data_IF_420060918485
#
_entry.id   IF_420060918485
#
_cell.length_a   1.000
_cell.length_b   1.000
_cell.length_c   1.000
_cell.angle_alpha   90.00
_cell.angle_beta   90.00
_cell.angle_gamma   90.00
#
_symmetry.space_group_name_H-M   'P 1'
#
loop_
_entity.id
_entity.type
_entity.pdbx_description
1 polymer ?
#
# COMPACT_ATOMS: atom_id res chain seq x y z
N UNK A 1 19.58 21.58 5.80
CA UNK A 1 20.16 19.95 6.15
C UNK A 1 19.21 19.33 6.74
N UNK A 2 18.64 19.50 7.74
CA UNK A 2 17.88 18.56 8.83
C UNK A 2 16.48 18.43 7.93
N UNK A 3 15.84 19.01 7.29
CA UNK A 3 14.50 18.71 6.20
C UNK A 3 15.12 17.48 5.86
N UNK A 4 16.01 17.67 4.65
CA UNK A 4 15.93 16.57 3.54
C UNK A 4 16.36 14.95 4.55
N UNK A 5 16.80 14.97 5.59
CA UNK A 5 17.67 13.66 6.38
C UNK A 5 16.32 13.11 6.86
N UNK A 6 15.61 14.25 7.84
CA UNK A 6 14.42 14.15 8.10
C UNK A 6 13.15 13.49 7.46
N UNK A 7 13.61 14.23 5.98
CA UNK A 7 12.52 13.35 5.16
C UNK A 7 12.80 12.40 4.49
N UNK A 8 13.94 12.16 4.13
CA UNK A 8 14.48 10.77 4.22
C UNK A 8 14.25 9.56 5.16
N UNK A 9 14.25 9.93 5.91
CA UNK A 9 14.23 8.65 7.71
C UNK A 9 12.62 8.40 7.57
N UNK A 10 11.38 9.47 7.16
CA UNK A 10 10.13 8.94 7.07
C UNK A 10 9.79 8.60 6.05
N UNK A 11 10.12 8.75 4.98
CA UNK A 11 10.03 7.68 3.84
C UNK A 11 10.52 6.84 3.69
N UNK A 12 11.55 6.48 4.45
CA UNK A 12 11.98 4.88 4.55
C UNK A 12 11.29 4.48 5.83
N UNK A 13 11.04 4.94 6.78
CA UNK A 13 10.15 4.25 7.85
C UNK A 13 8.57 3.65 7.01
N UNK A 14 7.67 4.99 6.43
CA UNK A 14 6.77 4.43 5.43
C UNK A 14 6.94 3.55 4.43
N UNK A 15 8.13 3.41 3.51
CA UNK A 15 8.22 2.10 2.84
C UNK A 15 8.49 0.85 3.39
N UNK A 16 8.94 0.89 5.07
CA UNK A 16 9.31 -0.71 5.71
C UNK A 16 7.35 -0.72 6.58
N UNK A 17 7.05 0.53 7.01
CA UNK A 17 5.64 -0.22 7.29
C UNK A 17 4.67 -0.28 6.65
N UNK A 18 4.51 -0.25 5.13
CA UNK A 18 4.14 -0.69 3.90
C UNK A 18 4.21 -1.93 3.75
N UNK A 19 5.59 -2.17 3.58
CA UNK A 19 6.17 -3.60 3.20
C UNK A 19 5.68 -4.50 4.71
N UNK A 20 5.63 -4.56 5.78
CA UNK A 20 4.49 -5.06 6.87
C UNK A 20 3.53 -5.46 6.57
N UNK A 21 2.68 -4.21 6.52
CA UNK A 21 1.82 -4.07 5.90
C UNK A 21 0.92 -5.23 4.76
N UNK A 22 1.67 -5.36 4.06
CA UNK A 22 1.48 -6.49 2.51
C UNK A 22 1.75 -7.69 3.23
N UNK A 23 2.68 -7.56 3.93
CA UNK A 23 2.87 -9.20 4.55
C UNK A 23 1.76 -9.40 5.86
N UNK A 24 1.16 -8.69 6.46
CA UNK A 24 0.02 -8.96 7.40
C UNK A 24 -0.97 -9.02 6.56
N UNK A 25 -1.59 -8.41 5.56
CA UNK A 25 -2.55 -8.54 4.36
C UNK A 25 -2.74 -10.20 3.92
N UNK A 26 -1.70 -10.22 3.32
CA UNK A 26 -1.32 -11.71 2.94
C UNK A 26 -1.40 -12.65 3.87
N UNK A 27 -1.02 -12.59 5.61
CA UNK A 27 -1.12 -13.62 5.95
C UNK A 27 -2.96 -13.51 6.88
N UNK A 28 -3.49 -12.56 6.97
CA UNK A 28 -5.00 -12.30 7.47
C UNK A 28 -5.52 -12.45 6.13
N UNK A 29 -5.45 -12.58 4.62
CA UNK A 29 -6.38 -13.26 3.93
C UNK A 29 -6.18 -15.03 3.74
N UNK A 30 -5.22 -15.21 4.14
CA UNK A 30 -5.05 -16.97 4.15
C UNK A 30 -6.00 -17.11 5.50
N UNK A 31 -5.80 -16.63 6.48
CA UNK A 31 -6.71 -16.66 8.04
C UNK A 31 -7.96 -16.66 7.44
N UNK A 32 -8.79 -15.74 6.57
CA UNK A 32 -10.05 -15.51 6.40
C UNK A 32 -9.76 -16.67 5.31
N UNK A 33 -9.37 -17.23 4.31
CA UNK A 33 -9.78 -18.31 3.83
C UNK A 33 -10.48 -19.53 4.70
N UNK A 34 -9.48 -20.01 5.67
CA UNK A 34 -9.33 -20.57 6.96
C UNK A 34 -10.71 -20.86 7.37
N UNK A 35 -10.85 -19.71 8.27
CA UNK A 35 -12.18 -19.69 9.32
C UNK A 35 -13.55 -19.30 8.66
N UNK A 36 -13.43 -18.47 8.14
CA UNK A 36 -14.33 -17.83 6.93
C UNK A 36 -14.28 -17.26 5.56
N UNK A 37 -14.59 -18.93 4.83
CA UNK A 37 -13.89 -18.17 2.85
C UNK A 37 -14.61 -17.19 2.44
N UNK A 38 -15.72 -17.19 2.75
CA UNK A 38 -16.67 -16.39 1.62
C UNK A 38 -16.51 -14.85 2.13
N UNK A 39 -16.29 -14.44 3.41
CA UNK A 39 -16.25 -13.72 3.81
C UNK A 39 -15.57 -12.55 3.06
N UNK A 40 -14.57 -12.73 2.07
CA UNK A 40 -13.88 -12.08 1.31
C UNK A 40 -14.95 -10.83 0.27
N UNK A 41 -15.94 -12.10 -0.17
CA UNK A 41 -17.24 -11.77 -1.48
C UNK A 41 -18.04 -10.66 -1.11
N UNK A 42 -17.92 -10.12 0.18
CA UNK A 42 -18.92 -9.48 0.77
C UNK A 42 -18.25 -7.81 0.65
N UNK A 43 -17.20 -7.91 0.33
CA UNK A 43 -16.58 -6.41 0.75
C UNK A 43 -15.70 -6.00 -0.67
N UNK A 44 -15.94 -5.38 -1.62
CA UNK A 44 -15.73 -4.79 -3.17
C UNK A 44 -14.20 -4.80 -2.89
N UNK A 45 -13.25 -5.78 -3.30
CA UNK A 45 -11.61 -5.46 -3.55
C UNK A 45 -10.99 -5.49 -2.22
N UNK A 46 -10.41 -4.26 -1.79
CA UNK A 46 -9.52 -3.87 -1.07
C UNK A 46 -9.95 -3.78 0.14
N UNK A 47 -11.38 -3.93 0.21
CA UNK A 47 -12.29 -3.50 1.86
C UNK A 47 -12.30 -4.24 2.50
N UNK A 48 -12.00 -5.37 2.55
CA UNK A 48 -11.44 -6.01 3.59
C UNK A 48 -10.70 -5.79 4.44
N UNK A 49 -9.75 -4.88 4.05
CA UNK A 49 -9.03 -4.15 5.08
C UNK A 49 -8.85 -2.81 5.82
N UNK A 50 -10.44 -2.44 5.42
CA UNK A 50 -10.65 -1.01 6.01
C UNK A 50 -11.58 -1.71 7.60
N UNK A 51 -11.23 -0.49 8.29
CA UNK A 51 -11.82 -0.92 9.78
C UNK A 51 -13.22 -1.76 10.01
N UNK A 52 -14.42 -1.59 8.79
CA UNK A 52 -15.25 -2.07 9.11
C UNK A 52 -15.26 -3.41 9.34
N UNK A 53 -14.38 -4.13 8.45
CA UNK A 53 -14.26 -5.64 7.80
C UNK A 53 -13.74 -5.87 8.99
N UNK A 54 -12.22 -5.18 9.16
CA UNK A 54 -11.58 -5.28 10.60
C UNK A 54 -12.19 -5.56 11.97
N UNK A 55 -13.13 -5.04 11.85
CA UNK A 55 -13.63 -4.85 13.58
C UNK A 55 -14.93 -5.78 13.54
N UNK A 56 -15.64 -5.98 12.27
CA UNK A 56 -16.38 -7.48 12.40
C UNK A 56 -15.63 -9.02 13.01
N UNK A 57 -14.37 -8.98 11.86
CA UNK A 57 -13.14 -10.03 12.09
C UNK A 57 -12.77 -10.34 13.71
N UNK A 58 -12.60 -9.30 14.26
CA UNK A 58 -11.83 -8.93 15.24
C UNK A 58 -13.03 -9.78 16.61
N UNK A 59 -14.34 -9.21 16.54
CA UNK A 59 -15.15 -9.68 16.91
C UNK A 59 -15.85 -11.11 16.88
N UNK A 60 -15.68 -11.53 15.52
CA UNK A 60 -16.59 -12.86 15.26
C UNK A 60 -15.24 -13.04 13.70
N UNK A 61 -14.76 -13.90 14.83
CA UNK A 61 -13.43 -14.33 13.34
C UNK A 61 -13.79 -15.62 13.14
N UNK A 62 -14.75 -16.36 12.86
CA UNK A 62 -15.07 -17.73 12.12
C UNK A 62 -16.64 -17.74 12.13
N UNK A 63 -17.17 -18.53 10.57
CA UNK A 63 -18.19 -18.39 10.52
C UNK A 63 -18.96 -19.45 11.74
N UNK A 64 -18.97 -20.35 12.04
CA UNK A 64 -19.69 -21.09 13.32
C UNK A 64 -19.90 -19.83 14.24
N UNK A 65 -19.02 -18.79 14.83
CA UNK A 65 -19.44 -17.92 15.45
C UNK A 65 -20.08 -17.16 15.06
N UNK A 66 -20.18 -16.72 13.62
CA UNK A 66 -21.40 -15.51 13.11
C UNK A 66 -22.51 -16.03 13.11
N UNK A 67 -22.39 -17.76 13.06
CA UNK A 67 -23.71 -18.90 12.85
C UNK A 67 -24.09 -18.50 13.79
N UNK A 68 -23.85 -18.37 14.96
CA UNK A 68 -24.19 -18.50 16.38
C UNK A 68 -24.79 -17.19 16.84
N UNK A 69 -24.32 -16.07 16.56
CA UNK A 69 -24.94 -14.78 17.03
C UNK A 69 -26.24 -14.26 16.33
N UNK A 70 -26.59 -13.51 16.87
CA UNK A 70 -28.22 -12.76 16.67
C UNK A 70 -28.03 -11.50 15.72
N UNK A 71 -28.87 -11.13 14.72
CA UNK A 71 -28.24 -10.34 13.03
C UNK A 71 -28.48 -9.20 13.66
N UNK A 72 -28.79 -8.76 14.77
CA UNK A 72 -28.65 -7.85 15.55
C UNK A 72 -27.76 -7.01 16.20
N UNK A 73 -27.27 -8.08 17.07
CA UNK A 73 -25.23 -8.65 17.37
C UNK A 73 -23.85 -7.85 15.99
N UNK A 74 -24.69 -8.91 14.96
CA UNK A 74 -23.83 -8.46 13.72
C UNK A 74 -24.00 -7.23 13.05
N UNK A 75 -24.92 -6.50 13.30
CA UNK A 75 -25.23 -5.00 12.70
C UNK A 75 -24.77 -3.97 13.35
N UNK A 76 -24.88 -4.17 14.57
CA UNK A 76 -24.68 -3.30 15.46
C UNK A 76 -22.99 -3.31 15.83
N UNK A 77 -21.96 -4.40 15.61
CA UNK A 77 -20.99 -4.20 14.73
C UNK A 77 -20.02 -3.78 13.94
N UNK A 78 -20.84 -4.28 12.37
CA UNK A 78 -20.64 -3.58 11.09
C UNK A 78 -20.90 -1.87 11.45
N UNK A 79 -21.89 -1.28 11.90
CA UNK A 79 -22.47 0.21 12.24
C UNK A 79 -21.17 0.98 13.20
N UNK A 80 -20.03 0.40 13.91
CA UNK A 80 -19.77 1.15 14.69
C UNK A 80 -18.56 2.03 13.83
N UNK A 81 -17.95 1.88 12.64
CA UNK A 81 -16.97 2.64 12.15
C UNK A 81 -18.16 3.84 11.26
N UNK A 82 -18.82 3.31 10.56
CA UNK A 82 -20.19 4.55 10.04
C UNK A 82 -21.53 4.16 10.20
N UNK A 83 -22.13 4.86 10.81
CA UNK A 83 -23.84 4.80 11.07
C UNK A 83 -24.87 5.29 9.68
N UNK A 84 -23.50 6.13 8.93
CA UNK A 84 -24.30 6.36 7.47
C UNK A 84 -24.84 5.65 6.79
N UNK A 85 -24.27 4.37 6.66
CA UNK A 85 -24.86 3.64 5.98
C UNK A 85 -25.81 2.22 6.52
N UNK A 86 -27.38 2.66 6.67
CA UNK A 86 -27.91 1.76 8.38
C UNK A 86 -28.60 0.69 7.09
N UNK A 87 -29.15 0.89 6.17
CA UNK A 87 -29.61 -0.06 5.09
C UNK A 87 -29.22 -1.13 4.33
N UNK A 88 -27.74 -0.48 4.78
CA UNK A 88 -26.37 -1.30 4.07
C UNK A 88 -26.09 -2.26 4.53
N UNK A 89 -26.07 -1.85 6.19
CA UNK A 89 -25.06 -2.39 7.15
C UNK A 89 -26.30 -4.14 7.78
N UNK A 90 -27.70 -3.86 7.84
CA UNK A 90 -28.90 -4.43 7.73
C UNK A 90 -28.49 -5.55 6.96
N UNK A 91 -28.70 -5.11 5.89
CA UNK A 91 -28.82 -6.32 4.34
C UNK A 91 -27.19 -6.60 4.37
N UNK A 92 -26.28 -6.59 4.87
CA UNK A 92 -25.05 -7.14 5.02
C UNK A 92 -24.98 -8.36 6.21
N UNK A 93 -25.49 -7.74 7.45
CA UNK A 93 -25.63 -8.62 8.34
C UNK A 93 -26.59 -9.82 8.39
N UNK A 94 -27.49 -9.73 7.49
CA UNK A 94 -28.11 -10.51 7.21
C UNK A 94 -27.53 -11.50 6.43
N UNK A 95 -26.87 -10.81 5.13
CA UNK A 95 -26.10 -11.85 4.18
C UNK A 95 -24.90 -12.64 4.78
N UNK A 96 -24.23 -11.96 5.54
CA UNK A 96 -22.64 -12.50 6.61
C UNK A 96 -23.98 -13.59 7.55
N UNK A 97 -24.96 -13.62 8.00
CA UNK A 97 -25.27 -14.75 9.05
C UNK A 97 -25.72 -15.77 7.88
N UNK A 98 -26.50 -15.51 6.48
CA UNK A 98 -27.18 -16.53 6.19
C UNK A 98 -26.19 -17.28 5.50
N UNK A 99 -25.15 -17.24 4.99
CA UNK A 99 -23.66 -17.51 4.55
C UNK A 99 -23.40 -18.29 5.14
N UNK A 100 -22.90 -17.70 6.53
CA UNK A 100 -21.96 -18.50 7.72
C UNK A 100 -22.99 -19.87 8.12
N UNK A 101 -24.37 -19.87 7.95
CA UNK A 101 -25.28 -21.33 7.47
C UNK A 101 -24.26 -22.35 7.23
N UNK A 102 -24.31 -21.96 5.74
CA UNK A 102 -23.72 -23.00 4.63
C UNK A 102 -22.71 -22.85 4.96
N UNK A 103 -21.82 -22.00 5.13
CA UNK A 103 -19.95 -21.98 5.45
C UNK A 103 -19.51 -23.25 5.58
N UNK A 104 -18.37 -23.71 5.11
CA UNK A 104 -17.72 -24.99 5.57
C UNK A 104 -16.17 -24.45 5.54
N UNK A 105 -15.69 -24.35 6.74
CA UNK A 105 -14.67 -23.55 7.30
C UNK A 105 -13.38 -24.62 7.33
N UNK A 106 -12.29 -24.64 7.13
CA UNK A 106 -11.30 -25.30 7.06
C UNK A 106 -10.19 -26.21 8.41
N UNK A 107 -11.40 -25.55 9.58
CA UNK A 107 -11.24 -25.28 10.93
C UNK A 107 -12.12 -25.39 11.78
N UNK A 108 -11.84 -25.81 13.27
CA UNK A 108 -13.44 -25.33 14.01
C UNK A 108 -12.55 -24.24 15.24
N UNK A 109 -14.34 -24.13 15.33
CA UNK A 109 -13.81 -22.43 16.13
C UNK A 109 -13.09 -22.40 17.32
N UNK A 110 -12.54 -23.68 17.84
CA UNK A 110 -11.70 -23.15 19.21
C UNK A 110 -9.88 -23.41 18.38
N UNK A 111 -10.11 -23.63 17.01
CA UNK A 111 -8.41 -24.13 16.62
C UNK A 111 -7.87 -22.28 16.97
N UNK A 112 -6.24 -22.69 17.15
CA UNK A 112 -5.76 -21.65 17.53
C UNK A 112 -5.72 -20.12 16.65
N UNK A 113 -5.99 -20.67 14.73
CA UNK A 113 -5.97 -19.83 13.83
C UNK A 113 -7.19 -18.93 13.92
N UNK A 114 -8.44 -19.35 14.51
CA UNK A 114 -9.17 -17.98 14.98
C UNK A 114 -9.09 -17.38 15.73
N UNK A 115 -8.10 -17.27 16.91
CA UNK A 115 -7.47 -16.16 17.72
C UNK A 115 -6.33 -15.39 16.78
N UNK A 116 -5.75 -16.15 16.05
CA UNK A 116 -4.56 -15.75 15.28
C UNK A 116 -5.26 -14.72 13.87
N UNK A 117 -6.46 -15.35 13.42
CA UNK A 117 -6.80 -14.33 12.53
C UNK A 117 -7.69 -12.51 13.35
N UNK A 118 -8.19 -12.98 14.73
CA UNK A 118 -8.42 -11.67 15.46
C UNK A 118 -7.12 -10.88 15.71
N UNK A 119 -6.28 -11.62 16.20
CA UNK A 119 -4.92 -10.69 16.31
C UNK A 119 -4.65 -10.08 14.67
N UNK A 120 -4.33 -10.56 13.70
CA UNK A 120 -4.12 -9.99 12.65
C UNK A 120 -4.92 -8.76 12.72
N UNK A 121 -6.20 -9.13 12.90
CA UNK A 121 -6.87 -7.94 12.36
C UNK A 121 -6.62 -6.74 12.75
N UNK A 122 -6.42 -6.94 14.39
CA UNK A 122 -5.74 -5.66 14.95
C UNK A 122 -4.24 -5.05 14.50
N UNK A 123 -3.56 -6.03 14.21
CA UNK A 123 -2.24 -5.41 13.65
C UNK A 123 -2.13 -4.88 12.45
N UNK A 124 -3.43 -4.87 11.40
CA UNK A 124 -3.70 -4.13 10.79
C UNK A 124 -3.95 -3.27 10.80
N UNK A 125 -5.66 -3.03 11.67
CA UNK A 125 -5.42 -1.52 11.78
C UNK A 125 -4.81 -0.68 12.65
N UNK A 126 -3.71 -1.37 13.34
CA UNK A 126 -2.80 -0.38 14.06
C UNK A 126 -1.81 0.46 12.94
N UNK A 127 -0.81 -0.81 12.21
CA UNK A 127 -0.38 -0.60 11.10
C UNK A 127 -1.14 0.46 9.63
N UNK A 128 -2.51 0.54 9.96
CA UNK A 128 -2.89 1.59 8.84
C UNK A 128 -3.17 2.75 9.46
N UNK A 129 -3.25 2.66 10.45
CA UNK A 129 -3.34 4.19 11.32
C UNK A 129 -1.44 4.57 11.36
N UNK A 130 -1.09 3.87 11.80
CA UNK A 130 0.20 4.22 11.62
C UNK A 130 1.35 5.23 9.83
N UNK A 131 0.74 3.94 9.31
CA UNK A 131 0.68 4.23 7.63
C UNK A 131 0.56 5.61 7.19
N UNK A 132 -0.63 5.70 7.74
CA UNK A 132 -1.85 7.27 7.41
C UNK A 132 -0.90 8.33 8.49
N UNK A 133 -1.04 8.21 9.74
CA UNK A 133 0.07 9.11 10.23
C UNK A 133 1.28 9.69 9.40
N UNK A 134 1.65 8.57 9.34
CA UNK A 134 3.83 8.85 8.66
C UNK A 134 3.57 9.17 7.30
N UNK A 135 2.20 9.13 6.90
CA UNK A 135 2.07 9.88 5.20
C UNK A 135 1.82 10.94 5.29
N UNK A 136 1.00 11.45 6.27
CA UNK A 136 0.53 12.94 6.47
C UNK A 136 1.69 13.88 6.82
N UNK A 137 2.30 13.45 8.01
CA UNK A 137 3.24 14.00 8.60
C UNK A 137 4.66 14.24 7.51
N UNK A 138 4.80 13.12 6.79
CA UNK A 138 5.94 13.12 5.25
C UNK A 138 5.75 14.07 4.36
N UNK A 139 4.09 13.99 3.97
CA UNK A 139 3.48 14.77 3.27
C UNK A 139 3.85 16.37 3.30
N UNK A 140 3.25 16.45 4.87
CA UNK A 140 3.26 18.07 5.28
C UNK A 140 4.97 18.72 5.38
N UNK A 141 6.00 17.83 5.99
CA UNK A 141 7.19 17.66 5.66
C UNK A 141 7.95 18.14 4.57
N UNK A 142 7.80 17.87 3.41
CA UNK A 142 7.94 17.68 2.28
C UNK A 142 7.68 19.03 1.40
N UNK A 143 6.55 19.54 1.71
CA UNK A 143 6.14 20.91 1.16
C UNK A 143 6.92 21.91 1.38
N UNK A 144 7.62 21.85 2.79
CA UNK A 144 8.46 22.86 3.24
C UNK A 144 9.95 22.66 2.17
N UNK A 145 9.96 21.84 1.25
CA UNK A 145 11.04 22.07 -0.03
C UNK A 145 10.20 23.08 -0.64
N UNK A 146 11.62 23.85 -1.63
CA UNK A 146 10.84 24.78 -2.66
C UNK A 146 10.92 23.97 -3.71
N UNK A 147 10.75 22.71 -3.92
CA UNK A 147 11.00 21.81 -5.22
C UNK A 147 9.44 20.84 -4.87
N UNK A 148 9.00 20.69 -3.73
CA UNK A 148 7.76 20.11 -3.74
C UNK A 148 6.58 20.22 -5.23
N UNK A 149 6.39 21.50 -4.92
CA UNK A 149 5.05 22.16 -5.94
C UNK A 149 5.68 21.70 -7.28
N UNK A 150 6.60 22.18 -8.10
CA UNK A 150 7.38 21.31 -8.90
C UNK A 150 7.97 19.85 -9.16
N UNK A 151 7.58 18.99 -8.56
CA UNK A 151 7.81 17.81 -8.33
C UNK A 151 6.15 17.10 -8.10
N UNK A 152 5.15 17.43 -7.56
CA UNK A 152 3.94 17.03 -7.76
C UNK A 152 3.60 17.92 -9.06
N UNK A 153 3.80 18.54 -9.84
CA UNK A 153 3.07 19.26 -11.10
C UNK A 153 2.99 18.41 -12.23
N UNK A 154 4.26 17.35 -11.92
CA UNK A 154 4.34 16.74 -12.85
C UNK A 154 3.58 15.43 -13.25
N UNK A 155 2.84 15.11 -14.33
CA UNK A 155 1.86 13.81 -14.24
C UNK A 155 2.06 13.09 -13.76
N UNK A 156 1.32 12.09 -13.20
CA UNK A 156 1.36 10.82 -12.73
C UNK A 156 1.96 10.55 -11.32
N UNK A 157 2.46 11.91 -11.05
CA UNK A 157 3.47 11.96 -9.51
C UNK A 157 2.11 13.04 -8.81
N UNK A 158 1.93 12.19 -7.99
CA UNK A 158 0.72 12.48 -5.82
C UNK A 158 1.54 12.97 -5.13
N UNK A 159 1.16 14.08 -4.21
CA UNK A 159 2.00 13.82 -3.12
C UNK A 159 3.21 13.31 -2.21
N UNK A 160 2.34 11.84 -2.26
CA UNK A 160 3.18 10.83 -1.45
C UNK A 160 4.44 10.40 -2.87
N UNK A 161 4.27 10.19 -4.14
CA UNK A 161 5.63 10.43 -4.31
C UNK A 161 6.35 10.92 -4.48
N UNK A 162 5.87 12.59 -4.56
CA UNK A 162 6.93 13.56 -4.76
C UNK A 162 7.44 14.06 -3.32
N UNK A 163 6.73 13.46 -2.12
CA UNK A 163 7.56 13.21 -1.01
C UNK A 163 8.77 12.78 -0.69
N UNK A 164 8.26 11.08 -1.27
CA UNK A 164 9.37 9.86 -1.62
C UNK A 164 10.66 10.59 -2.06
N UNK A 165 10.31 11.02 -3.51
CA UNK A 165 11.62 11.18 -4.15
C UNK A 165 12.20 12.25 -3.74
N UNK A 166 12.00 13.47 -3.48
CA UNK A 166 12.45 14.44 -2.96
C UNK A 166 13.27 13.67 -1.13
N UNK A 167 12.65 13.23 -0.75
CA UNK A 167 13.41 12.46 0.81
C UNK A 167 14.70 11.77 0.03
N UNK A 168 14.56 11.07 -1.25
CA UNK A 168 15.37 10.21 -1.19
C UNK A 168 16.26 11.01 -2.41
N UNK A 169 16.30 11.64 -3.38
CA UNK A 169 17.35 12.56 -3.77
C UNK A 169 17.94 14.07 -2.99
N UNK A 170 17.34 14.45 -1.86
CA UNK A 170 17.63 15.18 -0.78
C UNK A 170 17.63 16.53 -1.48
N UNK A 171 18.67 17.46 -1.12
CA UNK A 171 18.72 18.84 -2.00
C UNK A 171 19.07 18.03 -3.42
N UNK A 172 18.41 18.71 -4.80
CA UNK A 172 18.51 18.46 -5.72
C UNK A 172 19.77 19.15 -6.57
N UNK A 173 19.82 20.16 -6.12
CA UNK A 173 20.88 21.09 -6.24
C UNK A 173 22.38 20.81 -6.31
N UNK A 174 22.49 19.69 -5.27
CA UNK A 174 23.97 19.06 -5.50
C UNK A 174 24.37 18.08 -6.38
N UNK A 175 23.34 18.06 -7.42
CA UNK A 175 23.46 17.79 -8.75
C UNK A 175 24.05 18.51 -9.83
N UNK A 176 25.22 18.61 -10.57
CA UNK A 176 25.35 19.39 -11.36
C UNK A 176 24.69 19.13 -12.90
N UNK A 177 24.63 17.63 -12.87
CA UNK A 177 23.93 17.73 -13.83
C UNK A 177 22.86 16.41 -14.45
N UNK A 178 21.63 16.09 -14.53
CA UNK A 178 20.85 15.02 -15.27
C UNK A 178 21.64 13.43 -15.11
N UNK A 179 23.34 13.35 -15.70
CA UNK A 179 23.79 12.28 -15.47
C UNK A 179 24.37 11.86 -14.13
N UNK A 180 24.74 12.58 -13.15
CA UNK A 180 25.11 12.64 -12.11
C UNK A 180 23.75 12.08 -11.09
N UNK A 181 22.37 12.41 -11.54
CA UNK A 181 21.42 11.92 -10.64
C UNK A 181 20.59 10.89 -11.23
N UNK A 182 21.13 10.32 -12.73
CA UNK A 182 21.03 9.11 -13.05
C UNK A 182 22.04 7.99 -12.36
N UNK A 183 22.82 8.27 -12.58
CA UNK A 183 24.06 7.40 -11.58
C UNK A 183 23.76 7.34 -10.40
N UNK A 184 23.65 8.26 -9.36
CA UNK A 184 22.65 8.16 -8.05
C UNK A 184 21.54 7.42 -8.06
N UNK A 185 21.09 6.90 -9.15
CA UNK A 185 19.46 5.87 -8.66
C UNK A 185 20.40 4.44 -9.67
N UNK A 186 21.35 4.48 -9.74
CA UNK A 186 21.75 3.53 -10.42
C UNK A 186 21.18 2.77 -11.77
N UNK A 187 20.53 3.97 -12.80
CA UNK A 187 20.00 3.66 -13.91
C UNK A 187 21.30 3.62 -14.93
N UNK A 188 22.03 4.24 -14.85
CA UNK A 188 23.51 4.13 -15.70
C UNK A 188 23.44 2.59 -16.16
N UNK A 189 23.67 2.70 -17.41
CA UNK A 189 23.98 1.50 -18.32
C UNK A 189 25.19 1.27 -17.63
N UNK A 190 24.89 -0.27 -17.18
CA UNK A 190 26.80 -1.42 -17.14
C UNK A 190 27.51 -1.50 -18.49
N UNK A 191 28.64 -0.60 -18.39
CA UNK A 191 29.62 -0.73 -19.52
C UNK A 191 30.69 -1.91 -19.30
N UNK A 192 30.68 -3.03 -20.19
CA UNK A 192 31.51 -3.87 -20.18
C UNK A 192 32.60 -3.61 -21.13
N UNK A 193 33.42 -3.21 -21.20
CA UNK A 193 34.60 -2.67 -21.96
C UNK A 193 35.68 -4.39 -22.12
N UNK A 194 35.51 -5.43 -22.87
CA UNK A 194 36.44 -6.18 -23.10
C UNK A 194 37.38 -5.72 -24.24
N UNK A 195 38.50 -5.91 -24.29
CA UNK A 195 39.37 -5.59 -25.35
C UNK A 195 38.76 -4.50 -26.25
N UNK A 196 39.21 -4.77 -27.86
CA UNK A 196 38.72 -3.98 -29.19
C UNK A 196 37.28 -3.93 -29.42
N UNK A 197 36.62 -4.52 -28.56
CA UNK A 197 34.79 -4.58 -28.92
C UNK A 197 33.77 -4.37 -27.89
N UNK A 198 33.69 -2.72 -28.09
CA UNK A 198 32.47 -2.39 -27.03
C UNK A 198 31.02 -3.16 -27.22
N UNK A 199 30.38 -3.99 -26.45
CA UNK A 199 29.65 -4.82 -26.98
C UNK A 199 28.03 -3.77 -25.57
N UNK A 200 27.55 -2.79 -26.05
CA UNK A 200 26.91 -1.71 -25.66
C UNK A 200 25.27 -2.47 -25.39
N UNK A 201 25.06 -3.65 -24.70
CA UNK A 201 24.02 -3.61 -24.78
C UNK A 201 23.65 -4.34 -23.10
N UNK A 202 24.06 -3.81 -22.14
CA UNK A 202 24.20 -3.76 -20.63
C UNK A 202 22.62 -3.96 -19.98
N UNK A 203 22.56 -4.56 -18.74
CA UNK A 203 21.44 -4.14 -18.06
C UNK A 203 22.11 -2.75 -17.34
N UNK A 204 20.81 -1.99 -17.04
CA UNK A 204 21.47 -0.83 -15.52
C UNK A 204 22.41 -1.18 -14.91
N UNK A 205 23.26 -0.66 -13.91
CA UNK A 205 23.84 -0.73 -13.09
C UNK A 205 23.78 -1.24 -11.77
N UNK A 206 22.14 -1.04 -11.70
CA UNK A 206 21.70 -0.79 -10.03
C UNK A 206 22.81 -0.52 -8.79
N UNK A 207 24.05 -0.01 -9.30
CA UNK A 207 24.44 0.37 -7.84
C UNK A 207 24.67 1.57 -7.33
N UNK A 208 23.24 2.09 -7.68
CA UNK A 208 22.69 3.44 -6.62
C UNK A 208 21.79 3.29 -6.09
N UNK A 209 21.42 4.33 -5.72
CA UNK A 209 19.70 4.52 -4.33
C UNK A 209 18.39 3.52 -5.11
N UNK A 210 18.43 2.61 -3.96
CA UNK A 210 17.45 1.66 -4.62
C UNK A 210 16.10 2.44 -4.66
N UNK A 211 16.45 2.98 -3.36
CA UNK A 211 14.95 3.58 -3.02
C UNK A 211 14.46 4.56 -4.04
N UNK A 212 15.43 5.57 -4.13
CA UNK A 212 15.00 6.21 -5.56
C UNK A 212 14.52 5.69 -6.87
N UNK A 213 15.68 4.75 -7.01
CA UNK A 213 15.18 3.96 -8.59
C UNK A 213 13.31 2.97 -8.07
N UNK A 214 13.76 2.83 -7.23
CA UNK A 214 11.87 2.13 -7.27
C UNK A 214 11.01 2.96 -7.42
N UNK A 215 10.85 4.61 -6.61
CA UNK A 215 10.10 5.67 -6.85
C UNK A 215 10.29 5.95 -8.08
N UNK A 216 10.91 6.47 -8.94
CA UNK A 216 10.92 6.65 -10.31
C UNK A 216 10.61 5.26 -11.28
N UNK A 217 10.35 4.22 -10.59
CA UNK A 217 9.10 2.99 -11.34
C UNK A 217 8.44 3.22 -11.73
N UNK A 218 7.71 3.51 -10.06
CA UNK A 218 7.00 3.72 -9.81
C UNK A 218 6.05 4.87 -10.18
N UNK A 219 6.56 5.80 -10.70
CA UNK A 219 6.20 7.62 -11.44
C UNK A 219 6.07 6.89 -13.24
N UNK A 220 7.05 6.23 -13.20
CA UNK A 220 6.91 5.71 -14.83
C UNK A 220 5.78 4.79 -14.90
N UNK A 221 5.50 3.65 -14.15
CA UNK A 221 4.08 3.20 -14.11
C UNK A 221 2.84 3.50 -14.07
N UNK A 222 2.82 4.62 -13.33
CA UNK A 222 1.73 5.80 -13.62
C UNK A 222 1.53 6.63 -14.55
N UNK A 223 2.49 7.10 -15.20
CA UNK A 223 2.43 7.53 -15.85
C UNK A 223 1.86 7.03 -17.19
N UNK A 224 2.68 5.89 -17.33
CA UNK A 224 2.34 4.97 -18.57
C UNK A 224 0.85 4.58 -18.44
N UNK A 225 0.36 4.20 -17.27
CA UNK A 225 -0.85 3.50 -17.15
C UNK A 225 -2.45 4.86 -16.84
N UNK A 226 -1.46 6.08 -16.81
CA UNK A 226 -2.52 7.05 -17.11
C UNK A 226 -2.55 7.58 -18.35
N UNK A 227 -1.71 7.39 -19.35
CA UNK A 227 -1.00 8.08 -20.14
C UNK A 227 -2.21 8.05 -21.19
N UNK A 228 -3.61 7.61 -21.14
CA UNK A 228 -4.94 7.35 -22.15
C UNK A 228 -5.89 8.56 -21.68
N UNK A 229 -5.45 9.17 -20.77
CA UNK A 229 -6.10 10.51 -20.09
C UNK A 229 -4.90 11.74 -20.76
N UNK A 230 -3.87 11.66 -21.25
CA UNK A 230 -2.83 12.67 -21.38
C UNK A 230 -1.95 11.83 -22.66
N UNK A 231 -2.40 11.80 -23.79
CA UNK A 231 -1.93 10.98 -24.55
C UNK A 231 -0.63 12.14 -25.78
N UNK A 232 -0.60 13.77 -24.93
CA UNK A 232 0.40 14.42 -25.46
C UNK A 232 1.26 14.17 -24.81
N UNK A 233 1.74 13.48 -23.57
CA UNK A 233 2.00 13.14 -22.63
C UNK A 233 3.97 12.99 -22.98
N UNK A 234 5.35 13.67 -23.18
CA UNK A 234 6.60 12.97 -23.83
C UNK A 234 6.51 11.40 -23.44
N UNK A 235 6.76 11.29 -22.12
CA UNK A 235 6.92 10.04 -21.39
C UNK A 235 5.90 8.60 -22.10
N UNK A 236 4.82 9.25 -22.12
CA UNK A 236 3.40 8.20 -22.74
C UNK A 236 4.08 8.21 -24.27
N UNK A 237 4.42 8.88 -25.37
CA UNK A 237 4.58 8.61 -26.32
C UNK A 237 5.82 7.84 -26.52
N UNK A 238 6.97 7.83 -25.87
CA UNK A 238 7.92 7.07 -25.89
C UNK A 238 7.85 5.92 -25.42
N UNK A 239 6.92 5.27 -24.60
CA UNK A 239 6.33 4.29 -23.98
C UNK A 239 5.74 2.91 -24.98
#
# INVERSE_FOLDING_TARGET
KDLYANLKAMTRQYFYLTQVNIRCKNRYKRLINICFPEFEGFFARNRIYEDTALNFIKAFPHAYIVREKRIDALYNNLRKVDARHDYYYKRLARQLKDTAMNSFPGVDKDHADVKNLSDMASILQENNKLIDEIRKNMIELAKQSPYFEIVNSFYGIGEVLAAELLGELGDITRFDNHKQLIAFCGLDLAIVQSGKSINVHGAISKRGDKYARWILFNISQMVVKLGHQYPSHPVYNYY
#
